data_IF_748422491343
#
_entry.id   IF_748422491343
#
_cell.length_a   1.000
_cell.length_b   1.000
_cell.length_c   1.000
_cell.angle_alpha   90.00
_cell.angle_beta   90.00
_cell.angle_gamma   90.00
#
_symmetry.space_group_name_H-M   'P 1'
#
loop_
_entity.id
_entity.type
_entity.pdbx_description
1 polymer ?
2 non-polymer ?
3 non-polymer ?
4 non-polymer ?
5 non-polymer ?
6 water ?
#
# COMPACT_ATOMS: atom_id res chain seq x y z
N UNK A 5 12.01 8.65 18.74
CA UNK A 5 10.99 8.25 19.71
C UNK A 5 10.59 6.77 19.47
N UNK A 6 11.20 5.83 20.19
CA UNK A 6 11.16 4.41 19.80
C UNK A 6 9.79 3.69 19.91
N UNK A 7 8.90 4.21 20.76
CA UNK A 7 7.55 3.66 20.86
C UNK A 7 6.78 4.21 19.67
N UNK A 8 7.14 5.43 19.26
CA UNK A 8 6.63 5.96 18.01
C UNK A 8 7.11 5.12 16.85
N UNK A 9 8.42 4.83 16.81
CA UNK A 9 8.95 3.98 15.73
C UNK A 9 8.19 2.64 15.73
N UNK A 10 7.94 2.08 16.92
CA UNK A 10 7.24 0.79 16.94
C UNK A 10 5.85 0.97 16.38
N UNK A 11 5.18 2.07 16.69
CA UNK A 11 3.81 2.24 16.17
C UNK A 11 3.84 2.47 14.64
N UNK A 12 4.83 3.24 14.19
CA UNK A 12 4.97 3.41 12.75
C UNK A 12 5.18 2.09 12.04
N UNK A 13 6.06 1.26 12.59
CA UNK A 13 6.35 -0.05 12.01
C UNK A 13 5.09 -0.90 11.90
N UNK A 14 4.34 -0.96 13.00
CA UNK A 14 3.10 -1.74 12.96
C UNK A 14 2.08 -1.19 11.95
N UNK A 15 1.93 0.14 11.86
CA UNK A 15 0.97 0.71 10.94
C UNK A 15 1.41 0.45 9.48
N UNK A 16 2.74 0.44 9.25
CA UNK A 16 3.28 0.15 7.90
C UNK A 16 2.89 -1.27 7.51
N UNK A 17 3.06 -2.20 8.46
CA UNK A 17 2.67 -3.60 8.25
C UNK A 17 1.16 -3.71 7.97
N UNK A 18 0.38 -2.98 8.76
CA UNK A 18 -1.10 -3.05 8.59
C UNK A 18 -1.44 -2.55 7.18
N UNK A 19 -0.76 -1.46 6.76
CA UNK A 19 -0.96 -0.94 5.38
C UNK A 19 -0.63 -2.00 4.33
N UNK A 20 0.54 -2.63 4.42
CA UNK A 20 0.90 -3.75 3.52
C UNK A 20 -0.20 -4.81 3.54
N UNK A 21 -0.61 -5.18 4.75
CA UNK A 21 -1.64 -6.27 4.90
C UNK A 21 -2.96 -5.90 4.20
N UNK A 22 -3.42 -4.66 4.39
CA UNK A 22 -4.69 -4.26 3.81
C UNK A 22 -4.60 -4.19 2.28
N UNK A 23 -3.49 -3.64 1.78
CA UNK A 23 -3.35 -3.60 0.34
C UNK A 23 -3.37 -5.01 -0.24
N UNK A 24 -2.68 -5.94 0.44
CA UNK A 24 -2.59 -7.33 -0.09
C UNK A 24 -3.99 -8.01 -0.02
N UNK A 25 -4.69 -7.71 1.05
CA UNK A 25 -6.05 -8.21 1.20
C UNK A 25 -6.96 -7.66 0.08
N UNK A 26 -6.82 -6.38 -0.23
CA UNK A 26 -7.59 -5.78 -1.32
C UNK A 26 -7.25 -6.41 -2.65
N UNK A 27 -5.96 -6.60 -2.92
CA UNK A 27 -5.57 -7.25 -4.17
C UNK A 27 -6.29 -8.60 -4.29
N UNK A 28 -6.38 -9.31 -3.17
CA UNK A 28 -7.01 -10.65 -3.18
C UNK A 28 -8.51 -10.57 -3.43
N UNK A 29 -9.14 -9.56 -2.85
CA UNK A 29 -10.58 -9.38 -3.03
C UNK A 29 -10.90 -9.08 -4.48
N UNK A 30 -10.08 -8.24 -5.08
CA UNK A 30 -10.32 -7.92 -6.48
C UNK A 30 -10.07 -9.07 -7.41
N UNK A 31 -9.08 -9.89 -7.08
CA UNK A 31 -8.72 -10.98 -7.98
C UNK A 31 -9.49 -12.26 -7.69
N UNK A 32 -9.83 -12.51 -6.44
CA UNK A 32 -10.30 -13.85 -6.10
C UNK A 32 -11.76 -13.92 -5.64
N UNK A 33 -12.44 -12.80 -5.42
CA UNK A 33 -13.81 -12.90 -4.94
C UNK A 33 -14.74 -13.10 -6.08
N UNK A 34 -15.70 -14.01 -5.89
CA UNK A 34 -16.76 -14.22 -6.86
C UNK A 34 -17.43 -12.90 -7.13
N UNK A 35 -17.78 -12.63 -8.40
CA UNK A 35 -18.45 -11.38 -8.74
C UNK A 35 -19.82 -11.23 -8.04
N UNK A 36 -20.31 -12.29 -7.41
CA UNK A 36 -21.51 -12.17 -6.58
C UNK A 36 -21.30 -11.18 -5.41
N UNK A 37 -20.09 -11.14 -4.86
CA UNK A 37 -19.81 -10.27 -3.71
C UNK A 37 -19.83 -8.79 -4.05
N UNK A 38 -19.77 -8.50 -5.35
CA UNK A 38 -19.86 -7.14 -5.87
C UNK A 38 -21.04 -6.35 -5.31
N UNK A 39 -22.18 -6.99 -5.18
CA UNK A 39 -23.34 -6.28 -4.72
C UNK A 39 -23.44 -6.21 -3.18
N UNK A 40 -22.45 -6.74 -2.46
CA UNK A 40 -22.63 -6.76 -1.02
C UNK A 40 -22.30 -5.39 -0.45
N UNK A 41 -23.29 -4.79 0.21
CA UNK A 41 -23.15 -3.43 0.75
C UNK A 41 -23.34 -3.43 2.26
N UNK A 42 -22.50 -2.68 2.95
CA UNK A 42 -22.61 -2.57 4.40
C UNK A 42 -22.11 -1.21 4.91
N UNK A 43 -22.36 -0.95 6.20
CA UNK A 43 -22.02 0.29 6.84
C UNK A 43 -20.58 0.24 7.34
N UNK A 44 -19.94 1.38 7.25
CA UNK A 44 -18.58 1.57 7.78
C UNK A 44 -18.38 2.99 8.39
N UNK A 45 -17.33 3.14 9.21
CA UNK A 45 -17.11 4.37 9.94
C UNK A 45 -16.83 5.56 9.03
N UNK A 46 -17.21 6.74 9.46
CA UNK A 46 -16.56 8.00 9.03
C UNK A 46 -15.27 8.31 9.82
N UNK A 47 -14.47 9.28 9.36
CA UNK A 47 -13.80 10.18 10.30
C UNK A 47 -12.65 9.54 11.15
N UNK A 48 -12.05 8.46 10.66
CA UNK A 48 -11.01 7.80 11.48
C UNK A 48 -9.70 8.57 11.33
N UNK A 49 -9.29 9.24 12.40
CA UNK A 49 -8.12 10.15 12.28
C UNK A 49 -6.97 9.94 13.28
N UNK A 50 -7.21 9.13 14.31
CA UNK A 50 -6.22 8.94 15.38
C UNK A 50 -6.02 7.45 15.57
N UNK A 51 -4.92 7.11 16.23
CA UNK A 51 -4.57 5.68 16.41
C UNK A 51 -5.74 4.93 17.07
N UNK A 52 -6.43 5.56 18.05
CA UNK A 52 -7.44 4.79 18.76
C UNK A 52 -8.62 4.42 17.85
N UNK A 53 -8.80 5.15 16.75
CA UNK A 53 -9.86 4.79 15.79
C UNK A 53 -9.65 3.49 15.03
N UNK A 54 -8.44 2.91 15.06
CA UNK A 54 -8.21 1.60 14.46
C UNK A 54 -9.03 0.54 15.19
N UNK A 55 -9.46 0.78 16.44
CA UNK A 55 -10.28 -0.26 16.99
C UNK A 55 -11.68 -0.33 16.31
N UNK A 56 -12.06 0.73 15.58
CA UNK A 56 -13.30 0.64 14.76
C UNK A 56 -13.07 -0.34 13.58
N UNK A 57 -11.81 -0.40 13.10
CA UNK A 57 -11.48 -1.40 12.08
C UNK A 57 -11.50 -2.80 12.68
N UNK A 58 -10.81 -3.01 13.81
CA UNK A 58 -10.85 -4.31 14.50
C UNK A 58 -12.31 -4.77 14.81
N UNK A 59 -13.12 -3.84 15.29
CA UNK A 59 -14.50 -4.17 15.65
C UNK A 59 -15.22 -4.73 14.44
N UNK A 60 -15.07 -4.08 13.27
CA UNK A 60 -15.86 -4.52 12.10
C UNK A 60 -15.30 -5.79 11.46
N UNK A 61 -13.98 -5.99 11.59
CA UNK A 61 -13.31 -7.22 11.15
C UNK A 61 -13.79 -8.47 11.88
N UNK A 62 -14.28 -8.34 13.11
CA UNK A 62 -14.79 -9.55 13.83
C UNK A 62 -15.74 -10.32 12.94
N UNK A 63 -16.69 -9.64 12.30
CA UNK A 63 -17.59 -10.39 11.41
C UNK A 63 -17.18 -10.29 9.95
N UNK A 64 -16.51 -9.19 9.56
CA UNK A 64 -16.18 -9.09 8.14
C UNK A 64 -15.15 -10.16 7.74
N UNK A 65 -14.25 -10.58 8.63
CA UNK A 65 -13.28 -11.62 8.25
C UNK A 65 -14.00 -12.92 7.97
N UNK A 66 -15.13 -13.14 8.65
CA UNK A 66 -15.91 -14.36 8.41
C UNK A 66 -16.54 -14.25 7.01
N UNK A 67 -16.99 -13.05 6.67
CA UNK A 67 -17.52 -12.81 5.31
C UNK A 67 -16.43 -13.08 4.25
N UNK A 68 -15.26 -12.48 4.45
CA UNK A 68 -14.14 -12.63 3.50
C UNK A 68 -13.81 -14.12 3.29
N UNK A 69 -13.76 -14.85 4.40
CA UNK A 69 -13.38 -16.24 4.34
C UNK A 69 -14.38 -17.01 3.54
N UNK A 70 -15.68 -16.80 3.78
CA UNK A 70 -16.70 -17.48 2.97
C UNK A 70 -16.85 -16.91 1.54
N UNK A 71 -16.39 -15.70 1.27
CA UNK A 71 -16.70 -15.06 0.00
C UNK A 71 -15.74 -15.48 -1.12
N UNK A 72 -14.85 -16.41 -0.81
CA UNK A 72 -13.71 -16.59 -1.66
C UNK A 72 -14.02 -17.67 -2.68
N UNK A 73 -13.59 -17.44 -3.92
CA UNK A 73 -13.70 -18.42 -5.00
C UNK A 73 -12.99 -19.70 -4.61
N UNK A 74 -13.67 -20.83 -4.78
CA UNK A 74 -13.06 -22.11 -4.48
C UNK A 74 -13.42 -23.14 -5.55
N UNK A 77 -5.52 -20.28 -1.33
CA UNK A 77 -6.90 -19.81 -1.18
C UNK A 77 -7.18 -19.33 0.25
N UNK A 78 -7.76 -20.25 1.03
CA UNK A 78 -8.22 -19.99 2.39
C UNK A 78 -7.10 -20.10 3.42
N UNK A 79 -6.18 -21.01 3.19
CA UNK A 79 -5.00 -21.03 4.03
C UNK A 79 -4.29 -19.65 4.00
N UNK A 80 -4.02 -19.10 2.80
CA UNK A 80 -3.31 -17.84 2.80
C UNK A 80 -4.24 -16.69 3.28
N UNK A 81 -5.54 -16.67 2.98
CA UNK A 81 -6.34 -15.55 3.47
C UNK A 81 -6.41 -15.62 4.99
N UNK A 82 -6.47 -16.84 5.53
CA UNK A 82 -6.58 -16.92 6.98
C UNK A 82 -5.28 -16.37 7.64
N UNK A 83 -4.14 -16.71 7.06
CA UNK A 83 -2.87 -16.26 7.60
C UNK A 83 -2.76 -14.75 7.47
N UNK A 84 -3.23 -14.23 6.34
CA UNK A 84 -3.22 -12.76 6.14
C UNK A 84 -4.08 -12.07 7.17
N UNK A 85 -5.32 -12.55 7.36
CA UNK A 85 -6.18 -11.91 8.35
C UNK A 85 -5.67 -12.08 9.80
N UNK A 86 -5.05 -13.22 10.09
CA UNK A 86 -4.37 -13.35 11.36
C UNK A 86 -3.27 -12.27 11.55
N UNK A 87 -2.50 -11.98 10.52
CA UNK A 87 -1.45 -10.94 10.66
C UNK A 87 -2.05 -9.53 10.89
N UNK A 88 -3.11 -9.22 10.18
CA UNK A 88 -3.85 -8.01 10.36
C UNK A 88 -4.29 -7.93 11.82
N UNK A 89 -4.84 -9.04 12.33
CA UNK A 89 -5.36 -9.00 13.70
C UNK A 89 -4.24 -8.77 14.74
N UNK A 90 -3.08 -9.40 14.51
CA UNK A 90 -1.97 -9.25 15.45
C UNK A 90 -1.48 -7.82 15.41
N UNK A 91 -1.47 -7.25 14.22
CA UNK A 91 -0.97 -5.90 14.05
C UNK A 91 -1.86 -4.87 14.75
N UNK A 92 -3.16 -5.07 14.65
CA UNK A 92 -4.11 -4.18 15.28
C UNK A 92 -3.99 -4.32 16.81
N UNK A 93 -3.77 -5.55 17.26
CA UNK A 93 -3.55 -5.77 18.72
C UNK A 93 -2.32 -4.96 19.21
N UNK A 94 -1.27 -4.95 18.39
CA UNK A 94 -0.05 -4.26 18.77
C UNK A 94 -0.18 -2.74 18.71
N UNK A 95 -1.19 -2.27 18.01
CA UNK A 95 -1.50 -0.83 17.90
C UNK A 95 -2.62 -0.42 18.87
N UNK A 96 -3.15 -1.36 19.65
CA UNK A 96 -4.30 -1.04 20.52
C UNK A 96 -3.82 -0.41 21.82
N UNK A 97 -4.45 0.67 22.25
CA UNK A 97 -4.18 1.23 23.57
C UNK A 97 -4.90 0.50 24.72
N UNK A 98 -4.89 1.09 25.91
CA UNK A 98 -5.43 0.40 27.08
C UNK A 98 -6.83 0.95 27.46
N UNK A 99 -7.42 1.80 26.63
CA UNK A 99 -8.77 2.32 26.90
C UNK A 99 -9.73 1.16 26.93
N UNK A 100 -10.67 1.25 27.84
CA UNK A 100 -11.55 0.11 28.12
C UNK A 100 -12.82 0.18 27.28
N UNK A 101 -12.98 1.28 26.52
CA UNK A 101 -14.14 1.39 25.60
C UNK A 101 -13.76 2.34 24.46
N UNK A 102 -14.49 2.31 23.36
CA UNK A 102 -14.19 3.22 22.24
C UNK A 102 -15.49 3.48 21.49
N UNK A 103 -15.46 4.45 20.60
CA UNK A 103 -16.67 4.90 19.91
C UNK A 103 -16.39 4.89 18.43
N UNK A 104 -17.41 4.62 17.61
CA UNK A 104 -17.26 4.69 16.16
C UNK A 104 -18.50 5.37 15.61
N UNK A 105 -18.32 6.25 14.63
CA UNK A 105 -19.43 6.94 14.01
C UNK A 105 -19.57 6.35 12.60
N UNK A 106 -20.76 5.93 12.21
CA UNK A 106 -20.94 5.26 10.91
C UNK A 106 -21.68 6.18 9.99
N UNK A 107 -21.36 6.01 8.71
CA UNK A 107 -22.10 6.69 7.65
C UNK A 107 -23.29 5.83 7.19
N UNK A 108 -24.48 6.43 6.98
CA UNK A 108 -25.62 5.65 6.53
C UNK A 108 -25.48 5.22 5.06
N UNK A 109 -24.55 5.80 4.30
CA UNK A 109 -24.35 5.34 2.93
C UNK A 109 -23.45 4.10 2.88
N UNK A 110 -23.94 3.03 2.28
CA UNK A 110 -23.23 1.77 2.45
C UNK A 110 -22.03 1.68 1.49
N UNK A 111 -21.15 0.72 1.73
CA UNK A 111 -19.96 0.49 0.91
C UNK A 111 -19.83 -0.98 0.52
N UNK A 112 -19.07 -1.22 -0.56
CA UNK A 112 -18.69 -2.58 -0.93
C UNK A 112 -17.45 -2.94 -0.14
N UNK A 113 -17.04 -4.20 -0.19
CA UNK A 113 -15.77 -4.61 0.45
C UNK A 113 -14.58 -3.87 -0.14
N UNK A 114 -14.61 -3.69 -1.46
CA UNK A 114 -13.48 -3.01 -2.13
C UNK A 114 -13.36 -1.57 -1.64
N UNK A 115 -14.50 -0.90 -1.57
CA UNK A 115 -14.49 0.46 -1.06
C UNK A 115 -14.06 0.51 0.41
N UNK A 116 -14.63 -0.38 1.23
CA UNK A 116 -14.28 -0.44 2.63
C UNK A 116 -12.73 -0.49 2.77
N UNK A 117 -12.10 -1.38 2.03
CA UNK A 117 -10.65 -1.54 2.15
C UNK A 117 -9.89 -0.32 1.64
N UNK A 118 -10.34 0.24 0.52
CA UNK A 118 -9.63 1.45 0.02
C UNK A 118 -9.76 2.59 1.02
N UNK A 119 -10.93 2.75 1.62
CA UNK A 119 -11.14 3.83 2.57
C UNK A 119 -10.34 3.63 3.88
N UNK A 120 -10.25 2.38 4.35
CA UNK A 120 -9.42 2.11 5.50
C UNK A 120 -7.92 2.28 5.22
N UNK A 121 -7.48 1.93 4.02
CA UNK A 121 -6.08 2.24 3.67
C UNK A 121 -5.82 3.76 3.76
N UNK A 122 -6.74 4.50 3.18
CA UNK A 122 -6.64 5.97 3.16
C UNK A 122 -6.63 6.48 4.62
N UNK A 123 -7.56 6.01 5.44
CA UNK A 123 -7.60 6.38 6.86
C UNK A 123 -6.24 6.06 7.55
N UNK A 124 -5.72 4.86 7.32
CA UNK A 124 -4.45 4.44 7.95
C UNK A 124 -3.28 5.35 7.53
N UNK A 125 -3.29 5.77 6.27
CA UNK A 125 -2.23 6.65 5.77
C UNK A 125 -2.36 8.02 6.43
N UNK A 126 -3.59 8.48 6.66
CA UNK A 126 -3.81 9.73 7.40
C UNK A 126 -3.34 9.60 8.86
N UNK A 127 -3.73 8.50 9.50
CA UNK A 127 -3.37 8.24 10.92
C UNK A 127 -1.82 8.20 11.04
N UNK A 128 -1.18 7.65 10.02
CA UNK A 128 0.29 7.54 10.03
C UNK A 128 0.95 8.89 10.21
N UNK A 129 0.41 9.93 9.57
CA UNK A 129 1.07 11.26 9.68
C UNK A 129 0.88 11.92 11.07
N UNK A 130 0.04 11.35 11.93
CA UNK A 130 -0.16 11.82 13.33
C UNK A 130 0.82 11.20 14.30
N UNK A 131 1.57 10.23 13.84
CA UNK A 131 2.47 9.56 14.74
C UNK A 131 3.68 10.47 14.68
N UNK A 132 3.67 11.47 15.56
CA UNK A 132 4.49 12.67 15.41
C UNK A 132 5.96 12.34 15.29
N UNK B 6 15.61 -21.47 -5.14
CA UNK B 6 15.40 -20.43 -4.13
C UNK B 6 16.60 -20.41 -3.15
N UNK B 7 17.01 -19.25 -2.60
CA UNK B 7 16.22 -18.03 -2.36
C UNK B 7 16.10 -17.01 -3.49
N UNK B 8 15.51 -17.51 -4.57
CA UNK B 8 14.52 -16.83 -5.39
C UNK B 8 13.39 -16.32 -4.47
N UNK B 9 13.15 -17.08 -3.41
CA UNK B 9 12.12 -16.76 -2.44
C UNK B 9 12.31 -15.36 -1.88
N UNK B 10 13.57 -14.98 -1.63
CA UNK B 10 13.86 -13.64 -1.15
C UNK B 10 13.51 -12.60 -2.22
N UNK B 11 13.87 -12.87 -3.47
CA UNK B 11 13.54 -11.96 -4.56
C UNK B 11 12.01 -11.78 -4.70
N UNK B 12 11.28 -12.90 -4.60
CA UNK B 12 9.85 -12.86 -4.66
C UNK B 12 9.29 -12.04 -3.54
N UNK B 13 9.78 -12.25 -2.32
CA UNK B 13 9.30 -11.44 -1.19
C UNK B 13 9.58 -9.93 -1.38
N UNK B 14 10.77 -9.60 -1.86
CA UNK B 14 11.13 -8.19 -2.06
C UNK B 14 10.31 -7.55 -3.17
N UNK B 15 10.07 -8.30 -4.25
CA UNK B 15 9.25 -7.78 -5.35
C UNK B 15 7.81 -7.53 -4.86
N UNK B 16 7.31 -8.47 -4.07
CA UNK B 16 5.97 -8.28 -3.51
C UNK B 16 5.89 -7.01 -2.68
N UNK B 17 6.89 -6.81 -1.83
CA UNK B 17 6.97 -5.60 -1.02
C UNK B 17 6.98 -4.37 -1.89
N UNK B 18 7.79 -4.42 -2.96
CA UNK B 18 7.85 -3.28 -3.89
C UNK B 18 6.49 -3.04 -4.54
N UNK B 19 5.85 -4.11 -5.01
CA UNK B 19 4.50 -3.98 -5.62
C UNK B 19 3.48 -3.30 -4.66
N UNK B 20 3.35 -3.85 -3.47
CA UNK B 20 2.45 -3.28 -2.47
C UNK B 20 2.79 -1.83 -2.12
N UNK B 21 4.07 -1.55 -1.96
CA UNK B 21 4.55 -0.19 -1.69
C UNK B 21 4.07 0.77 -2.80
N UNK B 22 4.28 0.36 -4.05
CA UNK B 22 3.84 1.21 -5.17
C UNK B 22 2.32 1.42 -5.16
N UNK B 23 1.58 0.34 -4.90
CA UNK B 23 0.12 0.51 -4.82
C UNK B 23 -0.29 1.49 -3.70
N UNK B 24 0.35 1.39 -2.53
CA UNK B 24 0.07 2.28 -1.41
C UNK B 24 0.51 3.69 -1.78
N UNK B 25 1.63 3.78 -2.51
CA UNK B 25 2.11 5.09 -2.94
C UNK B 25 1.09 5.74 -3.90
N UNK B 26 0.60 4.95 -4.85
CA UNK B 26 -0.43 5.45 -5.77
C UNK B 26 -1.66 5.98 -4.95
N UNK B 27 -2.15 5.20 -3.99
CA UNK B 27 -3.27 5.67 -3.20
C UNK B 27 -2.99 7.01 -2.50
N UNK B 28 -1.76 7.16 -1.95
CA UNK B 28 -1.40 8.36 -1.18
C UNK B 28 -1.38 9.53 -2.17
N UNK B 29 -0.93 9.24 -3.38
CA UNK B 29 -0.91 10.33 -4.39
C UNK B 29 -2.31 10.74 -4.78
N UNK B 30 -3.16 9.74 -4.99
CA UNK B 30 -4.51 10.05 -5.42
C UNK B 30 -5.22 10.82 -4.31
N UNK B 31 -4.79 10.65 -3.07
CA UNK B 31 -5.48 11.31 -1.99
C UNK B 31 -4.76 12.57 -1.53
N UNK B 32 -3.97 13.16 -2.42
CA UNK B 32 -3.41 14.50 -2.24
C UNK B 32 -2.39 14.60 -1.08
N UNK B 33 -1.69 13.50 -0.78
CA UNK B 33 -0.64 13.59 0.24
C UNK B 33 0.51 14.48 -0.26
N UNK B 34 0.69 14.54 -1.59
CA UNK B 34 1.70 15.45 -2.19
C UNK B 34 1.18 16.06 -3.49
N UNK B 35 0.46 17.20 -3.41
CA UNK B 35 -0.07 17.76 -4.66
C UNK B 35 1.06 18.04 -5.68
N UNK B 36 2.24 18.40 -5.20
CA UNK B 36 3.33 18.69 -6.14
C UNK B 36 3.57 17.47 -7.08
N UNK B 37 3.39 16.26 -6.53
CA UNK B 37 3.68 15.08 -7.36
C UNK B 37 2.73 14.97 -8.56
N UNK B 38 1.54 15.56 -8.46
CA UNK B 38 0.62 15.62 -9.58
C UNK B 38 1.07 16.49 -10.73
N UNK B 39 2.15 17.25 -10.55
CA UNK B 39 2.56 18.19 -11.59
C UNK B 39 3.73 17.61 -12.36
N UNK B 40 4.24 16.47 -11.91
CA UNK B 40 5.43 15.88 -12.59
C UNK B 40 5.07 15.23 -13.92
N UNK B 41 6.04 15.16 -14.83
CA UNK B 41 5.75 14.49 -16.15
C UNK B 41 6.73 13.37 -16.36
N UNK B 42 6.31 12.34 -17.10
CA UNK B 42 7.17 11.16 -17.31
C UNK B 42 6.98 10.75 -18.77
N UNK B 43 7.97 10.11 -19.38
CA UNK B 43 7.60 9.29 -20.57
C UNK B 43 6.97 7.99 -20.12
N UNK B 44 5.99 7.52 -20.87
CA UNK B 44 5.42 6.19 -20.57
C UNK B 44 6.53 5.11 -20.56
N UNK B 45 6.70 4.43 -19.42
CA UNK B 45 7.67 3.33 -19.31
C UNK B 45 7.25 2.20 -20.22
N UNK B 46 8.23 1.54 -20.83
CA UNK B 46 7.97 0.46 -21.75
C UNK B 46 8.64 -0.83 -21.31
N UNK B 47 7.93 -1.96 -21.39
CA UNK B 47 8.60 -3.31 -21.35
C UNK B 47 9.67 -3.59 -20.27
N UNK B 48 9.40 -3.29 -19.00
CA UNK B 48 10.33 -3.76 -17.97
C UNK B 48 9.92 -5.18 -17.51
N UNK B 49 10.46 -6.20 -18.20
CA UNK B 49 10.13 -7.61 -17.99
C UNK B 49 11.13 -8.40 -17.09
N UNK B 50 12.22 -7.77 -16.67
CA UNK B 50 13.27 -8.48 -15.92
C UNK B 50 13.55 -7.72 -14.62
N UNK B 51 13.95 -8.43 -13.56
CA UNK B 51 14.30 -7.77 -12.31
C UNK B 51 15.36 -6.64 -12.52
N UNK B 52 16.27 -6.83 -13.46
CA UNK B 52 17.26 -5.76 -13.69
C UNK B 52 16.63 -4.46 -14.11
N UNK B 53 15.48 -4.54 -14.77
CA UNK B 53 14.83 -3.35 -15.28
C UNK B 53 14.25 -2.52 -14.16
N UNK B 54 14.16 -3.11 -12.95
CA UNK B 54 13.63 -2.35 -11.82
C UNK B 54 14.56 -1.18 -11.46
N UNK B 55 15.82 -1.28 -11.83
CA UNK B 55 16.70 -0.11 -11.70
C UNK B 55 16.26 1.14 -12.50
N UNK B 56 15.44 0.98 -13.53
CA UNK B 56 14.87 2.13 -14.23
C UNK B 56 13.99 2.94 -13.28
N UNK B 57 13.30 2.21 -12.41
CA UNK B 57 12.44 2.88 -11.44
C UNK B 57 13.31 3.64 -10.45
N UNK B 58 14.37 3.00 -9.96
CA UNK B 58 15.32 3.65 -9.05
C UNK B 58 15.87 4.94 -9.68
N UNK B 59 16.14 4.85 -10.97
CA UNK B 59 16.74 5.94 -11.71
C UNK B 59 15.79 7.12 -11.68
N UNK B 60 14.47 6.91 -11.87
CA UNK B 60 13.55 8.07 -11.87
C UNK B 60 13.34 8.57 -10.47
N UNK B 61 13.30 7.63 -9.54
CA UNK B 61 13.07 8.03 -8.15
C UNK B 61 14.21 8.88 -7.62
N UNK B 62 15.43 8.62 -8.07
CA UNK B 62 16.53 9.46 -7.63
C UNK B 62 16.19 10.96 -7.92
N UNK B 63 15.69 11.23 -9.11
CA UNK B 63 15.38 12.60 -9.50
C UNK B 63 14.12 13.07 -8.81
N UNK B 64 13.09 12.24 -8.89
CA UNK B 64 11.79 12.57 -8.26
C UNK B 64 11.92 12.91 -6.79
N UNK B 65 12.64 12.08 -6.05
CA UNK B 65 12.81 12.34 -4.61
C UNK B 65 13.60 13.61 -4.33
N UNK B 66 14.54 13.96 -5.22
CA UNK B 66 15.32 15.18 -5.05
C UNK B 66 14.44 16.42 -5.25
N UNK B 67 13.54 16.36 -6.24
CA UNK B 67 12.58 17.45 -6.43
C UNK B 67 11.79 17.69 -5.11
N UNK B 68 11.28 16.61 -4.52
CA UNK B 68 10.50 16.77 -3.28
C UNK B 68 11.37 17.28 -2.14
N UNK B 69 12.58 16.76 -2.02
CA UNK B 69 13.49 17.28 -1.00
C UNK B 69 13.69 18.80 -1.12
N UNK B 70 13.88 19.27 -2.34
CA UNK B 70 14.22 20.67 -2.56
C UNK B 70 13.02 21.54 -2.36
N UNK B 71 11.82 21.03 -2.63
CA UNK B 71 10.62 21.85 -2.52
C UNK B 71 10.44 22.34 -1.07
N UNK B 72 10.95 21.56 -0.11
CA UNK B 72 10.91 21.96 1.30
C UNK B 72 9.46 22.12 1.79
N UNK B 73 8.59 21.18 1.46
CA UNK B 73 7.23 21.25 1.95
C UNK B 73 7.20 21.07 3.47
N UNK B 74 6.42 21.91 4.15
CA UNK B 74 6.32 21.81 5.61
C UNK B 74 5.91 20.40 6.08
N UNK B 75 4.85 19.83 5.49
CA UNK B 75 4.28 18.62 6.06
C UNK B 75 4.70 17.35 5.33
N UNK B 76 5.43 17.49 4.23
CA UNK B 76 5.78 16.33 3.45
C UNK B 76 6.50 15.24 4.24
N UNK B 77 7.43 15.64 5.11
CA UNK B 77 8.20 14.63 5.88
C UNK B 77 7.33 13.77 6.80
N UNK B 78 6.13 14.23 7.19
CA UNK B 78 5.22 13.40 8.02
C UNK B 78 4.40 12.38 7.26
N UNK B 79 4.37 12.50 5.94
CA UNK B 79 3.44 11.69 5.16
C UNK B 79 3.77 10.19 5.06
N UNK B 80 2.74 9.41 4.82
CA UNK B 80 3.01 8.01 4.49
C UNK B 80 3.79 7.89 3.16
N UNK B 81 3.53 8.79 2.21
CA UNK B 81 4.32 8.77 0.96
C UNK B 81 5.82 8.86 1.21
N UNK B 82 6.21 9.76 2.09
CA UNK B 82 7.66 9.91 2.40
C UNK B 82 8.20 8.56 2.92
N UNK B 83 7.46 7.95 3.84
CA UNK B 83 7.86 6.67 4.39
C UNK B 83 7.88 5.53 3.32
N UNK B 84 6.89 5.52 2.43
CA UNK B 84 6.84 4.56 1.35
C UNK B 84 8.02 4.74 0.42
N UNK B 85 8.36 5.98 0.11
CA UNK B 85 9.53 6.19 -0.73
C UNK B 85 10.80 5.67 -0.08
N UNK B 86 10.95 5.89 1.21
CA UNK B 86 12.12 5.32 1.90
C UNK B 86 12.14 3.80 1.78
N UNK B 87 11.01 3.18 2.00
CA UNK B 87 10.95 1.73 1.95
C UNK B 87 11.15 1.19 0.51
N UNK B 88 10.60 1.88 -0.48
CA UNK B 88 10.87 1.55 -1.85
C UNK B 88 12.38 1.65 -2.17
N UNK B 89 13.05 2.71 -1.71
CA UNK B 89 14.51 2.80 -1.91
C UNK B 89 15.21 1.57 -1.32
N UNK B 90 14.83 1.20 -0.09
CA UNK B 90 15.46 0.06 0.56
C UNK B 90 15.25 -1.20 -0.28
N UNK B 91 14.01 -1.43 -0.70
CA UNK B 91 13.61 -2.63 -1.44
C UNK B 91 14.32 -2.73 -2.82
N UNK B 92 14.35 -1.62 -3.55
CA UNK B 92 15.08 -1.59 -4.83
C UNK B 92 16.56 -1.91 -4.66
N UNK B 93 17.13 -1.45 -3.55
CA UNK B 93 18.55 -1.71 -3.34
C UNK B 93 18.74 -3.19 -3.08
N UNK B 94 17.79 -3.81 -2.39
CA UNK B 94 17.91 -5.27 -2.15
C UNK B 94 17.74 -6.05 -3.46
N UNK B 95 16.89 -5.55 -4.36
CA UNK B 95 16.65 -6.23 -5.63
C UNK B 95 17.80 -5.99 -6.63
N UNK B 96 18.61 -4.97 -6.38
CA UNK B 96 19.69 -4.60 -7.28
C UNK B 96 20.82 -5.63 -7.28
N UNK B 97 21.32 -6.00 -8.45
CA UNK B 97 22.45 -6.92 -8.52
C UNK B 97 23.82 -6.24 -8.60
N UNK B 98 24.82 -6.95 -9.10
CA UNK B 98 26.13 -6.35 -9.32
C UNK B 98 26.39 -5.77 -10.74
N UNK B 99 25.36 -5.65 -11.58
CA UNK B 99 25.55 -5.02 -12.90
C UNK B 99 26.10 -3.59 -12.77
N UNK B 100 26.93 -3.18 -13.71
CA UNK B 100 27.47 -1.82 -13.73
C UNK B 100 26.73 -0.90 -14.69
N UNK B 101 25.74 -1.46 -15.36
CA UNK B 101 24.88 -0.65 -16.25
C UNK B 101 23.53 -1.31 -16.39
N UNK B 102 22.52 -0.58 -16.84
CA UNK B 102 21.18 -1.15 -17.01
C UNK B 102 20.44 -0.42 -18.15
N UNK B 103 19.45 -1.07 -18.74
CA UNK B 103 18.72 -0.54 -19.89
C UNK B 103 17.27 -0.21 -19.56
N UNK B 104 16.76 0.87 -20.14
CA UNK B 104 15.38 1.30 -19.93
C UNK B 104 14.79 1.66 -21.29
N UNK B 105 13.51 1.39 -21.46
CA UNK B 105 12.83 1.76 -22.71
C UNK B 105 11.62 2.62 -22.39
N UNK B 106 11.26 3.47 -23.35
CA UNK B 106 10.19 4.44 -23.12
C UNK B 106 9.33 4.54 -24.39
N UNK B 107 8.02 4.70 -24.24
CA UNK B 107 7.19 5.14 -25.36
C UNK B 107 7.29 6.68 -25.46
N UNK B 108 7.17 7.19 -26.67
CA UNK B 108 7.28 8.64 -26.94
C UNK B 108 5.91 9.26 -26.66
N UNK B 109 5.49 9.18 -25.40
CA UNK B 109 4.28 9.87 -24.98
C UNK B 109 4.46 10.23 -23.53
N UNK B 110 3.96 11.38 -23.18
CA UNK B 110 4.16 11.90 -21.83
C UNK B 110 2.90 11.68 -20.96
N UNK B 111 3.10 11.23 -19.73
CA UNK B 111 2.04 10.93 -18.81
C UNK B 111 2.39 11.53 -17.45
N UNK B 112 1.43 11.54 -16.59
CA UNK B 112 1.62 12.05 -15.24
C UNK B 112 1.75 10.86 -14.27
N UNK B 113 1.77 11.18 -12.98
CA UNK B 113 2.32 10.26 -11.96
C UNK B 113 1.41 9.03 -11.83
N UNK B 114 0.09 9.19 -11.90
CA UNK B 114 -0.74 8.03 -11.63
C UNK B 114 -0.53 7.00 -12.78
N UNK B 115 -0.33 7.45 -14.03
CA UNK B 115 -0.11 6.47 -15.12
C UNK B 115 1.29 5.85 -15.00
N UNK B 116 2.28 6.63 -14.63
CA UNK B 116 3.64 6.15 -14.41
C UNK B 116 3.61 5.07 -13.36
N UNK B 117 2.97 5.38 -12.22
CA UNK B 117 2.90 4.38 -11.15
C UNK B 117 2.13 3.11 -11.56
N UNK B 118 1.02 3.29 -12.23
CA UNK B 118 0.25 2.13 -12.65
C UNK B 118 1.08 1.24 -13.60
N UNK B 119 1.89 1.88 -14.47
CA UNK B 119 2.64 1.05 -15.42
C UNK B 119 3.68 0.23 -14.63
N UNK B 120 4.31 0.86 -13.65
CA UNK B 120 5.32 0.14 -12.85
C UNK B 120 4.66 -0.98 -11.99
N UNK B 121 3.45 -0.72 -11.53
CA UNK B 121 2.73 -1.75 -10.73
C UNK B 121 2.48 -2.93 -11.65
N UNK B 122 2.02 -2.64 -12.85
CA UNK B 122 1.79 -3.69 -13.85
C UNK B 122 3.09 -4.48 -14.16
N UNK B 123 4.21 -3.77 -14.28
CA UNK B 123 5.48 -4.48 -14.55
C UNK B 123 5.84 -5.41 -13.38
N UNK B 124 5.64 -4.91 -12.14
CA UNK B 124 5.96 -5.73 -10.98
C UNK B 124 5.09 -6.95 -10.99
N UNK B 125 3.80 -6.77 -11.30
CA UNK B 125 2.90 -7.95 -11.29
C UNK B 125 3.29 -8.97 -12.35
N UNK B 126 3.70 -8.51 -13.53
CA UNK B 126 4.09 -9.44 -14.60
C UNK B 126 5.37 -10.18 -14.24
N UNK B 127 6.37 -9.45 -13.73
CA UNK B 127 7.63 -10.05 -13.30
C UNK B 127 7.37 -11.07 -12.20
N UNK B 128 6.48 -10.72 -11.26
CA UNK B 128 6.12 -11.62 -10.15
C UNK B 128 5.47 -12.88 -10.67
N UNK B 129 4.58 -12.72 -11.65
CA UNK B 129 3.93 -13.84 -12.34
C UNK B 129 4.93 -14.75 -13.05
N UNK B 130 6.05 -14.17 -13.49
CA UNK B 130 7.05 -14.94 -14.21
C UNK B 130 7.85 -15.75 -13.23
N UNK B 131 8.11 -15.18 -12.07
CA UNK B 131 8.72 -15.95 -10.98
C UNK B 131 7.66 -16.89 -10.34
N UNK B 132 7.49 -18.07 -10.94
CA UNK B 132 6.49 -19.04 -10.48
C UNK B 132 7.10 -20.08 -9.53
X LIG C 1 -2.52 3.64 26.36
X LIG C 1 -2.21 4.23 27.67
X LIG C 1 -1.97 2.30 26.28
X LIG C 1 -3.97 3.60 26.16
X LIG C 1 -1.94 4.49 25.32
X LIG D 1 -17.89 6.39 -1.73
X LIG D 1 -19.01 5.58 -1.72
X LIG D 1 -19.56 5.05 -0.43
X LIG D 1 -19.75 5.88 0.66
X LIG D 1 -18.78 5.95 1.62
X LIG D 1 -19.11 6.08 3.07
X LIG D 1 -18.05 6.21 3.95
X LIG D 1 -16.84 6.70 3.50
X LIG D 1 -15.83 7.23 4.45
X LIG D 1 -14.70 7.76 3.86
X LIG E 1 -7.68 -16.86 12.17
X LIG E 1 -7.46 -15.80 11.35
X LIG E 1 -8.52 -14.78 11.30
X LIG E 1 -9.81 -15.23 11.20
X LIG E 1 -10.36 -15.83 10.14
X LIG E 1 -11.87 -15.91 10.22
X LIG E 1 -12.39 -17.02 9.62
X LIG E 1 -12.04 -18.26 10.11
X LIG E 1 -12.83 -19.48 9.73
X LIG E 1 -12.18 -20.70 9.65
X LIG E 1 -11.43 -21.26 10.71
X LIG E 1 -10.66 -22.52 10.42
X LIG E 1 -9.26 -22.60 10.35
X LIG F 1 -0.32 0.99 21.51
X LIG F 1 -0.16 2.36 21.34
X LIG F 1 0.32 0.17 22.60
X LIG F 1 0.02 0.35 23.96
X LIG F 1 -0.24 -0.72 24.81
X LIG F 1 -1.52 -0.73 25.58
X LIG F 1 -2.57 -1.61 25.24
X LIG G 1 2.42 20.88 -2.41
X LIG G 1 3.32 21.34 -1.34
X LIG G 1 2.80 19.50 -2.69
X LIG G 1 1.02 21.02 -2.00
X LIG G 1 2.56 21.72 -3.60
X LIG H 1 14.66 12.48 6.00
X LIG H 1 15.08 11.71 4.93
X LIG H 1 14.99 10.23 5.06
X LIG H 1 15.48 9.44 4.03
X LIG H 1 13.90 9.58 2.15
X LIG H 1 14.66 8.77 3.14
X LIG H 1 13.22 8.95 1.14
X LIG H 1 12.65 10.89 -0.28
X LIG H 1 12.26 9.64 0.41
X LIG H 1 11.72 11.90 -0.39
X LIG H 1 12.81 13.76 0.82
X LIG H 1 12.06 13.25 -0.36
X LIG H 1 12.32 14.73 1.68
X LIG H 1 12.13 15.49 4.04
X LIG H 1 12.89 14.80 2.94
X LIG H 1 11.53 16.71 3.73
#
# INVERSE_FOLDING_TARGET
APTTSSSTKEAQQQLEQLLLDLQLLLNGVKNYESPRMLTFKFYMPKKATELTHLQCLAEELKLLEEVLYLAQSKNFHLTDIKELMSNINVTLLKLKGSETSFKCEYDDETVTITEFLNKWITFCQSIFSTLTHHHHHH
APTTSSSTKEAQQQLEQLLLDLQLLLNGVKNYESPRMLTFKFYMPKKATELTHLQCLAEELKLLEEVLYLAQSKNFHLTDIKELMSNINVTLLKLKGSETSFKCEYDDETVTITEFLNKWITFCQSIFSTLTHHHHHH
SO4 S O1 O2 O3 O4
PG4 O2 C3 C4 O3 C5 C6 O4 C7 C8 O5
PG4 O1 C1 C2 O2 C3 C4 O3 C5 C6 O4 C7 C8 O5
PEG C1 O1 C2 O2 C3 C4 O4
SO4 S O1 O2 O3 O4
1PE OH2 C12 C22 OH3 C13 C23 OH4 C14 C24 OH5 C15 C25 OH6 C16 C26 OH7
#
